data_IF_306869882425
#
_entry.id   IF_306869882425
#
_cell.length_a   1.000
_cell.length_b   1.000
_cell.length_c   1.000
_cell.angle_alpha   90.00
_cell.angle_beta   90.00
_cell.angle_gamma   90.00
#
_symmetry.space_group_name_H-M   'P 1'
#
loop_
_entity.id
_entity.type
_entity.pdbx_description
1 polymer ?
#
# COMPACT_ATOMS: atom_id res chain seq x y z
N UNK A 1 49.69 -48.63 32.73
CA UNK A 1 49.79 -47.64 34.14
C UNK A 1 49.39 -46.43 33.04
N UNK A 2 49.06 -46.67 31.64
CA UNK A 2 49.60 -45.10 31.17
C UNK A 2 48.05 -44.94 30.44
N UNK A 3 47.53 -45.91 29.99
CA UNK A 3 45.73 -45.29 29.36
C UNK A 3 45.01 -44.27 30.43
N UNK A 4 45.47 -45.16 31.60
CA UNK A 4 44.65 -44.32 32.87
C UNK A 4 44.83 -42.66 32.89
N UNK A 5 46.55 -42.10 32.66
CA UNK A 5 46.94 -41.02 32.81
C UNK A 5 46.70 -39.97 32.03
N UNK A 6 46.43 -40.65 30.68
CA UNK A 6 45.90 -39.91 29.06
C UNK A 6 44.63 -39.48 29.44
N UNK A 7 43.56 -40.59 29.89
CA UNK A 7 41.89 -39.98 30.28
C UNK A 7 42.33 -39.02 31.21
N UNK A 8 43.12 -39.15 32.30
CA UNK A 8 42.83 -38.19 33.51
C UNK A 8 43.17 -36.71 32.63
N UNK A 9 44.17 -36.71 31.73
CA UNK A 9 44.10 -35.30 30.95
C UNK A 9 43.34 -35.04 30.12
N UNK A 10 42.84 -35.76 29.72
CA UNK A 10 41.62 -35.35 28.52
C UNK A 10 40.04 -34.40 29.09
N UNK A 11 40.30 -35.37 30.90
CA UNK A 11 39.13 -34.76 31.73
C UNK A 11 39.69 -33.28 31.72
N UNK A 12 40.61 -33.08 32.49
CA UNK A 12 41.49 -32.02 33.03
C UNK A 12 40.89 -31.01 31.60
N UNK A 13 40.96 -31.07 30.40
CA UNK A 13 41.58 -30.30 29.55
C UNK A 13 39.91 -29.90 29.44
N UNK A 14 39.03 -30.76 29.38
CA UNK A 14 37.33 -30.36 29.10
C UNK A 14 36.96 -29.81 30.51
N UNK A 15 37.01 -29.96 31.35
CA UNK A 15 37.35 -28.96 32.29
C UNK A 15 37.54 -27.49 32.87
N UNK A 16 38.83 -27.38 32.08
CA UNK A 16 39.49 -26.12 31.93
C UNK A 16 38.34 -25.30 30.93
N UNK A 17 38.23 -26.16 29.62
CA UNK A 17 37.04 -25.50 28.15
C UNK A 17 36.03 -25.46 29.34
N UNK A 18 35.30 -25.76 29.82
CA UNK A 18 33.83 -26.20 30.03
C UNK A 18 34.05 -24.59 31.21
N UNK A 19 34.59 -24.44 32.55
CA UNK A 19 34.94 -23.05 32.68
C UNK A 19 35.23 -21.57 31.84
N UNK A 20 36.31 -21.87 31.23
CA UNK A 20 36.58 -20.85 30.04
C UNK A 20 35.23 -20.69 29.28
N UNK A 21 34.11 -21.56 28.77
CA UNK A 21 32.99 -21.29 28.11
C UNK A 21 32.14 -21.06 29.53
N UNK A 22 31.97 -21.23 30.55
CA UNK A 22 30.64 -20.41 31.34
C UNK A 22 31.28 -19.09 31.72
N UNK A 23 32.64 -18.93 31.87
CA UNK A 23 33.07 -17.38 32.13
C UNK A 23 32.75 -16.42 30.85
N UNK A 24 32.89 -17.19 29.11
CA UNK A 24 32.14 -15.91 27.95
C UNK A 24 30.95 -16.31 28.05
N UNK A 25 30.05 -17.21 28.39
CA UNK A 25 28.70 -16.75 28.72
C UNK A 25 28.07 -15.29 29.73
N UNK A 26 28.95 -15.44 31.15
CA UNK A 26 28.37 -14.63 32.06
C UNK A 26 28.97 -13.06 31.19
N UNK A 27 30.18 -13.34 30.86
CA UNK A 27 30.54 -11.93 29.71
C UNK A 27 29.75 -11.29 29.04
N UNK A 28 29.02 -12.31 28.07
CA UNK A 28 28.47 -12.45 26.89
C UNK A 28 26.61 -11.44 27.69
N UNK A 29 26.11 -12.43 28.81
CA UNK A 29 25.27 -11.62 29.79
C UNK A 29 25.22 -10.73 30.18
N UNK A 30 26.34 -10.26 30.21
CA UNK A 30 26.60 -8.79 31.26
C UNK A 30 26.48 -7.48 30.11
N UNK A 31 27.21 -8.18 29.13
CA UNK A 31 27.15 -6.95 27.41
C UNK A 31 25.57 -7.32 26.82
N UNK A 32 24.71 -8.38 26.81
CA UNK A 32 23.50 -8.37 26.83
C UNK A 32 22.56 -6.93 27.44
N UNK A 33 22.73 -7.13 28.62
CA UNK A 33 22.26 -6.49 29.67
C UNK A 33 22.57 -5.09 29.40
N UNK A 34 23.83 -4.53 29.60
CA UNK A 34 24.17 -2.90 28.57
C UNK A 34 23.33 -2.63 27.40
N UNK A 35 23.54 -3.50 26.39
CA UNK A 35 22.66 -3.04 25.41
C UNK A 35 21.33 -2.97 25.45
N UNK A 36 20.97 -3.71 26.75
CA UNK A 36 19.01 -4.02 26.39
C UNK A 36 18.73 -2.63 26.93
N UNK A 37 19.89 -1.86 28.24
CA UNK A 37 19.78 -0.98 28.68
C UNK A 37 19.89 0.53 28.27
N UNK A 38 20.89 0.54 27.29
CA UNK A 38 21.45 1.78 26.24
C UNK A 38 20.10 1.87 25.34
N UNK A 39 19.14 0.38 24.94
CA UNK A 39 18.29 0.54 23.75
C UNK A 39 16.99 1.24 24.39
N UNK A 40 16.82 0.50 25.34
CA UNK A 40 15.95 1.38 26.72
C UNK A 40 15.73 2.54 26.56
N UNK A 41 16.88 3.48 27.29
CA UNK A 41 17.18 4.78 27.02
C UNK A 41 17.44 5.39 25.78
N UNK A 42 17.68 4.90 25.02
CA UNK A 42 17.49 5.38 23.55
C UNK A 42 15.83 5.57 23.06
N UNK A 43 14.99 4.70 23.21
CA UNK A 43 13.84 4.47 22.88
C UNK A 43 12.76 5.13 24.02
N UNK A 44 13.29 5.50 25.01
CA UNK A 44 12.78 6.84 25.83
C UNK A 44 12.98 8.47 25.13
N UNK A 45 13.78 8.85 24.86
CA UNK A 45 14.55 9.52 24.61
C UNK A 45 13.82 9.82 22.61
N UNK A 46 13.62 8.66 22.30
CA UNK A 46 12.68 8.87 20.63
C UNK A 46 10.91 9.34 21.08
N UNK A 47 10.54 8.32 22.30
CA UNK A 47 9.18 8.53 22.52
C UNK A 47 9.02 9.82 23.02
N UNK A 48 9.90 11.18 23.86
CA UNK A 48 9.93 11.97 24.03
C UNK A 48 10.27 13.49 23.24
N UNK A 49 11.02 12.98 21.73
CA UNK A 49 10.97 13.74 21.07
C UNK A 49 9.50 13.75 20.00
N UNK A 50 9.41 12.66 20.29
CA UNK A 50 8.00 11.70 18.88
C UNK A 50 7.02 13.17 19.81
N UNK A 51 6.70 12.90 21.38
CA UNK A 51 5.62 13.57 21.73
C UNK A 51 5.66 14.79 22.03
N UNK A 52 6.81 15.84 21.66
CA UNK A 52 7.07 17.08 21.41
C UNK A 52 6.91 17.56 20.03
N UNK A 53 6.93 16.48 19.37
CA UNK A 53 6.57 16.73 17.85
C UNK A 53 5.02 16.88 17.28
N UNK A 54 4.11 15.66 18.10
CA UNK A 54 2.88 15.57 18.65
C UNK A 54 2.55 16.50 18.84
N UNK A 55 2.79 16.88 19.83
CA UNK A 55 2.12 18.59 20.62
C UNK A 55 2.49 19.45 19.88
N UNK A 56 3.62 19.79 18.85
CA UNK A 56 3.76 20.92 17.81
C UNK A 56 2.73 20.73 16.67
N UNK A 57 2.36 19.88 16.18
CA UNK A 57 2.01 19.85 14.75
C UNK A 57 0.14 19.48 15.76
N UNK A 58 -0.47 19.02 16.61
CA UNK A 58 -1.75 19.50 17.07
C UNK A 58 -1.59 21.05 17.50
N UNK A 59 -0.70 21.69 17.70
CA UNK A 59 -0.88 23.13 17.93
C UNK A 59 -1.24 24.38 16.76
N UNK A 60 -0.39 23.42 15.63
CA UNK A 60 -0.47 24.25 14.32
C UNK A 60 -2.07 23.49 13.80
N UNK A 61 -1.94 22.30 13.54
CA UNK A 61 -3.69 21.89 12.99
C UNK A 61 -4.51 23.06 13.63
N UNK A 62 -4.40 23.15 14.72
CA UNK A 62 -5.52 24.26 16.01
C UNK A 62 -5.68 25.24 15.16
N UNK A 63 -4.40 25.75 15.04
CA UNK A 63 -4.16 27.33 14.33
C UNK A 63 -4.57 27.41 12.90
N UNK A 64 -4.30 26.21 12.22
CA UNK A 64 -5.27 26.23 10.69
C UNK A 64 -6.68 26.03 10.44
N UNK A 65 -7.30 25.48 11.60
CA UNK A 65 -8.79 25.09 11.98
C UNK A 65 -9.43 26.94 12.27
N UNK A 66 -8.63 27.60 13.03
CA UNK A 66 -8.92 29.18 13.04
C UNK A 66 -9.18 29.69 12.53
N UNK A 67 -8.50 29.46 11.23
CA UNK A 67 -9.13 30.50 9.97
C UNK A 67 -10.71 30.29 9.69
N UNK A 68 -11.22 31.47 9.32
CA UNK A 68 -12.74 31.64 9.15
C UNK A 68 -12.67 30.60 7.65
N UNK A 69 -13.27 29.78 7.94
CA UNK A 69 -13.34 28.89 6.62
C UNK A 69 -14.70 30.27 5.95
N UNK A 70 -14.40 30.44 4.08
CA UNK A 70 -15.39 31.03 3.30
C UNK A 70 -16.47 30.76 3.53
N UNK A 71 -16.87 29.56 3.24
CA UNK A 71 -18.61 28.97 3.25
C UNK A 71 -18.68 28.76 5.00
N UNK A 72 -19.46 30.02 5.21
CA UNK A 72 -20.73 29.97 5.92
C UNK A 72 -21.65 28.91 5.67
N UNK A 73 -21.93 28.40 6.54
CA UNK A 73 -22.96 27.19 6.78
C UNK A 73 -24.36 28.02 7.52
N UNK A 74 -24.91 28.88 5.84
CA UNK A 74 -26.32 28.99 6.38
C UNK A 74 -27.32 28.50 6.48
N UNK A 75 -27.09 27.25 7.61
CA UNK A 75 -28.71 26.89 7.97
C UNK A 75 -29.00 27.30 9.26
N UNK A 76 -29.44 28.55 9.06
CA UNK A 76 -30.17 29.47 9.98
C UNK A 76 -31.46 29.18 9.15
N UNK A 77 -32.10 28.28 9.80
CA UNK A 77 -33.67 27.84 9.19
C UNK A 77 -34.24 29.60 8.47
N UNK A 78 -33.93 29.24 7.30
CA UNK A 78 -35.05 30.10 6.49
C UNK A 78 -36.24 29.89 6.52
N UNK A 79 -37.00 31.01 7.65
CA UNK A 79 -38.31 31.17 8.00
C UNK A 79 -38.88 30.98 6.64
N UNK A 80 -39.12 30.17 5.89
CA UNK A 80 -39.57 30.07 4.55
C UNK A 80 -41.31 30.16 4.20
N UNK A 81 -41.65 30.61 5.18
CA UNK A 81 -42.83 31.13 5.41
C UNK A 81 -43.34 32.79 5.21
N UNK A 82 -42.32 33.38 4.47
CA UNK A 82 -43.12 34.46 4.72
C UNK A 82 -44.60 34.50 4.26
N UNK A 83 -45.51 34.62 5.09
CA UNK A 83 -46.62 34.77 5.56
C UNK A 83 -47.76 35.69 4.65
N UNK A 84 -46.46 36.70 4.32
CA UNK A 84 -47.55 37.84 3.98
C UNK A 84 -47.14 38.29 2.45
N UNK A 85 -46.80 37.44 1.21
CA UNK A 85 -46.50 37.61 -0.13
C UNK A 85 -46.73 36.12 -0.96
N UNK A 86 -48.10 36.38 -1.14
CA UNK A 86 -48.89 35.55 -2.82
C UNK A 86 -48.03 33.94 -2.93
N UNK A 87 -48.80 33.21 -3.55
CA UNK A 87 -48.12 32.26 -3.73
C UNK A 87 -46.47 31.87 -4.27
N UNK A 88 -45.85 30.56 -3.62
CA UNK A 88 -44.44 30.34 -3.74
C UNK A 88 -44.32 30.56 -5.42
N UNK A 89 -43.57 31.74 -5.94
CA UNK A 89 -43.41 32.26 -7.04
C UNK A 89 -42.46 30.69 -8.20
N UNK A 90 -42.19 29.88 -7.08
CA UNK A 90 -41.94 27.93 -7.85
C UNK A 90 -43.31 27.28 -8.63
N UNK A 91 -44.32 28.30 -8.41
CA UNK A 91 -45.96 27.23 -8.47
C UNK A 91 -45.85 27.88 -10.23
N UNK A 92 -45.93 29.72 -9.96
CA UNK A 92 -45.98 30.25 -11.63
C UNK A 92 -45.11 29.87 -12.65
N UNK A 93 -44.42 29.22 -12.94
CA UNK A 93 -43.21 29.64 -13.86
C UNK A 93 -42.96 28.27 -14.55
N UNK A 94 -43.90 27.10 -13.93
CA UNK A 94 -43.97 25.44 -14.24
C UNK A 94 -44.67 25.06 -15.28
N UNK A 95 -43.75 25.32 -16.39
CA UNK A 95 -44.70 25.29 -18.10
C UNK A 95 -44.93 23.80 -17.89
N UNK A 96 -44.61 23.14 -17.15
CA UNK A 96 -45.35 21.61 -16.97
C UNK A 96 -46.35 20.70 -16.17
N UNK A 97 -47.38 22.05 -16.14
CA UNK A 97 -48.79 22.10 -15.69
C UNK A 97 -50.11 22.10 -16.60
N UNK A 98 -49.55 22.02 -17.68
CA UNK A 98 -50.69 20.95 -18.87
C UNK A 98 -50.91 19.60 -19.05
N UNK A 99 -52.19 19.50 -19.46
CA UNK A 99 -52.11 18.16 -19.71
C UNK A 99 -51.33 17.47 -20.64
N UNK A 100 -50.63 16.44 -20.52
CA UNK A 100 -49.88 15.83 -20.94
C UNK A 100 -50.61 15.64 -22.87
N UNK A 101 -49.67 16.24 -23.37
CA UNK A 101 -49.92 16.00 -24.70
C UNK A 101 -51.06 14.91 -25.26
N UNK A 102 -51.90 15.10 -26.10
CA UNK A 102 -52.38 14.15 -25.91
C UNK A 102 -51.57 13.08 -27.38
N UNK A 103 -50.87 12.51 -27.09
CA UNK A 103 -50.23 11.56 -28.31
C UNK A 103 -51.02 11.06 -29.56
N UNK A 104 -51.13 11.55 -30.68
CA UNK A 104 -51.31 10.44 -31.96
C UNK A 104 -51.05 8.84 -31.81
N UNK A 105 -52.52 8.19 -32.05
CA UNK A 105 -52.57 6.51 -31.76
C UNK A 105 -50.63 6.35 -32.76
N UNK A 106 -50.81 6.74 -33.41
CA UNK A 106 -48.95 6.64 -34.24
C UNK A 106 -47.98 6.88 -33.34
N UNK A 107 -48.03 7.70 -32.49
CA UNK A 107 -47.04 8.36 -31.90
C UNK A 107 -46.65 7.17 -30.35
N UNK A 108 -47.58 7.07 -30.21
CA UNK A 108 -48.20 6.04 -28.83
C UNK A 108 -47.51 4.57 -29.21
N UNK A 109 -47.69 3.90 -30.65
CA UNK A 109 -47.57 2.76 -31.21
C UNK A 109 -45.79 2.92 -31.44
N UNK A 110 -45.37 4.13 -31.97
CA UNK A 110 -43.49 4.49 -32.23
C UNK A 110 -43.49 4.33 -31.02
N UNK A 111 -43.77 5.06 -29.72
CA UNK A 111 -43.16 4.73 -28.21
C UNK A 111 -43.29 3.26 -27.29
N UNK A 112 -44.51 2.95 -27.93
CA UNK A 112 -44.62 1.15 -27.52
C UNK A 112 -43.41 0.40 -28.52
N UNK A 113 -43.31 0.51 -28.98
CA UNK A 113 -42.29 0.10 -30.33
C UNK A 113 -41.22 -0.37 -29.71
N UNK A 114 -40.57 1.42 -29.35
CA UNK A 114 -39.00 1.63 -28.58
C UNK A 114 -39.16 1.53 -27.22
N UNK A 115 -39.84 1.36 -26.24
CA UNK A 115 -40.12 0.53 -25.08
C UNK A 115 -40.00 -0.73 -25.18
N UNK A 116 -40.61 -1.41 -26.37
CA UNK A 116 -40.68 -3.16 -26.42
C UNK A 116 -39.09 -3.26 -27.13
N UNK A 117 -38.21 -2.81 -27.55
CA UNK A 117 -37.14 -3.00 -27.96
C UNK A 117 -36.45 -2.89 -27.07
N UNK A 118 -35.83 -3.65 -26.35
CA UNK A 118 -34.30 -3.61 -25.30
C UNK A 118 -32.97 -2.37 -25.66
N UNK A 119 -32.85 -1.68 -25.09
CA UNK A 119 -31.64 -1.14 -25.58
C UNK A 119 -30.42 -1.28 -24.78
N UNK A 120 -29.28 -1.81 -25.19
CA UNK A 120 -28.03 -1.75 -24.31
C UNK A 120 -27.53 -0.67 -23.58
N UNK A 121 -28.14 -0.38 -22.06
CA UNK A 121 -27.88 0.73 -21.68
C UNK A 121 -26.87 1.03 -20.84
N UNK A 122 -25.25 -0.70 -21.28
CA UNK A 122 -24.30 -0.78 -20.71
C UNK A 122 -23.31 0.47 -21.81
N UNK A 123 -23.04 1.33 -20.34
CA UNK A 123 -21.87 2.76 -20.65
C UNK A 123 -20.52 1.74 -21.50
N UNK A 124 -20.28 2.66 -22.40
CA UNK A 124 -19.17 2.12 -23.69
C UNK A 124 -18.13 2.09 -22.26
N UNK A 125 -17.40 1.49 -22.35
CA UNK A 125 -15.84 0.68 -21.74
C UNK A 125 -15.29 1.80 -22.37
N UNK A 126 -14.85 2.45 -21.90
CA UNK A 126 -13.21 3.90 -22.44
C UNK A 126 -12.18 3.78 -21.28
N UNK A 127 -11.14 2.73 -21.03
CA UNK A 127 -10.67 3.67 -19.85
C UNK A 127 -9.57 4.69 -20.57
N UNK A 128 -9.73 5.57 -19.53
CA UNK A 128 -9.26 6.91 -19.45
C UNK A 128 -7.38 6.47 -19.19
N UNK A 129 -7.20 5.55 -18.34
CA UNK A 129 -5.61 5.31 -18.11
C UNK A 129 -5.52 3.71 -18.41
N UNK A 130 -5.42 3.53 -20.04
CA UNK A 130 -4.84 2.02 -21.00
C UNK A 130 -3.58 2.08 -20.15
N UNK A 131 -3.26 0.92 -19.71
CA UNK A 131 -1.56 0.76 -19.92
C UNK A 131 -0.75 1.20 -21.27
N UNK A 132 0.12 2.02 -21.38
CA UNK A 132 0.71 3.07 -22.25
C UNK A 132 1.18 1.71 -22.71
N UNK A 133 0.39 1.97 -24.59
CA UNK A 133 1.14 0.76 -25.34
C UNK A 133 2.67 0.79 -25.28
N UNK A 134 3.51 2.11 -25.29
CA UNK A 134 4.83 2.17 -24.89
C UNK A 134 5.63 0.86 -24.27
N UNK A 135 4.74 0.74 -23.14
CA UNK A 135 5.48 -0.05 -22.32
C UNK A 135 4.78 -1.73 -22.16
N UNK A 136 4.19 -1.82 -23.63
CA UNK A 136 3.91 -3.28 -23.75
C UNK A 136 2.52 -3.77 -22.66
N UNK A 137 1.86 -3.08 -22.50
CA UNK A 137 0.98 -2.73 -21.51
C UNK A 137 1.02 -3.21 -20.00
N UNK A 138 2.21 -3.29 -19.46
CA UNK A 138 3.02 -3.73 -18.48
C UNK A 138 2.27 -2.35 -17.50
N UNK A 139 2.12 -3.04 -16.09
CA UNK A 139 1.35 -2.50 -14.85
C UNK A 139 3.21 -1.42 -14.55
N UNK A 140 3.18 -0.23 -13.85
CA UNK A 140 4.24 0.22 -13.14
C UNK A 140 4.45 -0.30 -12.23
N UNK A 141 3.17 -1.54 -11.33
CA UNK A 141 4.23 -2.24 -10.20
C UNK A 141 4.99 -3.48 -11.06
N UNK A 142 4.51 -4.07 -12.03
CA UNK A 142 5.19 -5.03 -13.10
C UNK A 142 6.78 -4.37 -13.46
N UNK A 143 6.92 -3.25 -13.70
CA UNK A 143 8.32 -2.94 -14.69
C UNK A 143 8.71 -2.36 -13.35
N UNK A 144 8.46 -1.66 -12.12
CA UNK A 144 9.11 -1.38 -10.66
C UNK A 144 9.96 -2.69 -10.23
N UNK A 145 9.01 -3.92 -10.30
CA UNK A 145 9.87 -5.50 -9.69
C UNK A 145 10.67 -5.82 -10.31
N UNK A 146 10.59 -5.74 -11.95
CA UNK A 146 11.62 -6.10 -12.34
C UNK A 146 12.73 -5.22 -12.75
N UNK A 147 12.58 -3.99 -12.83
CA UNK A 147 13.77 -3.36 -12.14
C UNK A 147 14.53 -3.47 -11.18
N UNK A 148 13.78 -3.24 -10.03
CA UNK A 148 14.61 -3.95 -8.56
C UNK A 148 14.98 -5.03 -9.04
N UNK A 149 14.88 -5.97 -9.48
CA UNK A 149 14.95 -7.43 -8.87
C UNK A 149 16.22 -7.43 -9.98
N UNK A 150 16.11 -6.55 -11.13
CA UNK A 150 17.90 -6.87 -11.52
C UNK A 150 19.01 -5.82 -11.12
N UNK A 151 18.26 -4.35 -10.25
CA UNK A 151 19.52 -3.70 -9.59
C UNK A 151 19.85 -4.97 -8.48
N UNK A 152 19.14 -5.76 -7.90
CA UNK A 152 19.21 -6.21 -6.41
C UNK A 152 19.73 -7.72 -7.40
N UNK A 153 19.71 -8.40 -7.97
CA UNK A 153 20.98 -9.34 -8.86
C UNK A 153 22.07 -8.91 -9.32
N UNK A 154 22.10 -7.50 -9.74
CA UNK A 154 23.39 -6.36 -9.61
C UNK A 154 23.90 -6.21 -8.24
N UNK A 155 23.76 -5.87 -7.33
CA UNK A 155 24.32 -5.71 -5.97
C UNK A 155 24.66 -6.97 -5.04
N UNK A 156 23.85 -8.04 -5.84
CA UNK A 156 24.13 -9.55 -4.97
C UNK A 156 25.45 -9.90 -5.52
N UNK A 157 26.13 -9.51 -7.41
CA UNK A 157 26.90 -9.85 -8.12
C UNK A 157 28.02 -9.08 -7.51
N UNK A 158 27.79 -8.19 -7.32
CA UNK A 158 28.75 -6.84 -6.62
C UNK A 158 29.05 -7.72 -5.71
N UNK A 159 27.98 -7.93 -4.23
CA UNK A 159 28.40 -8.33 -3.32
C UNK A 159 29.50 -9.65 -3.18
N UNK A 160 29.32 -10.78 -3.94
CA UNK A 160 30.02 -11.75 -3.91
C UNK A 160 31.02 -11.45 -4.86
N UNK A 161 31.39 -10.55 -5.19
CA UNK A 161 32.54 -10.60 -6.29
C UNK A 161 33.74 -9.85 -5.26
N UNK A 162 33.53 -9.00 -4.10
CA UNK A 162 34.08 -8.35 -3.18
C UNK A 162 34.67 -9.33 -1.62
N UNK A 163 35.32 -9.29 -1.83
CA UNK A 163 36.63 -10.16 -0.97
C UNK A 163 36.33 -9.70 0.60
N UNK A 164 36.12 -8.83 1.00
CA UNK A 164 35.45 -8.08 2.00
C UNK A 164 34.25 -8.20 2.57
N UNK A 165 33.73 -8.62 1.51
CA UNK A 165 31.63 -9.00 2.09
C UNK A 165 31.81 -10.30 3.34
N UNK A 166 30.64 -9.22 3.83
CA UNK A 166 30.34 -10.02 4.85
C UNK A 166 28.86 -11.37 4.35
N UNK A 167 29.47 -12.97 5.64
CA UNK A 167 28.04 -13.33 4.96
C UNK A 167 26.91 -13.40 5.37
N UNK A 168 26.56 -12.19 6.01
CA UNK A 168 25.42 -11.72 6.55
C UNK A 168 24.59 -10.69 5.24
N UNK A 169 25.93 -10.15 4.70
CA UNK A 169 25.49 -8.91 3.98
C UNK A 169 25.20 -10.06 2.53
N UNK A 170 25.99 -11.20 2.28
CA UNK A 170 25.53 -12.01 1.13
C UNK A 170 23.63 -12.59 1.13
N UNK A 171 23.64 -13.05 2.18
CA UNK A 171 22.44 -13.65 3.02
C UNK A 171 21.16 -12.51 3.06
N UNK A 172 21.63 -11.24 3.23
CA UNK A 172 20.43 -10.52 3.02
C UNK A 172 20.16 -9.84 1.68
N UNK A 173 21.24 -9.85 1.37
CA UNK A 173 21.02 -9.67 -0.63
C UNK A 173 20.58 -10.69 -1.00
N UNK A 174 20.99 -12.08 -1.05
CA UNK A 174 19.89 -13.24 -1.33
C UNK A 174 18.66 -13.62 -0.71
N UNK A 175 18.13 -12.73 0.26
CA UNK A 175 16.89 -12.73 0.91
C UNK A 175 15.66 -11.92 0.14
N UNK A 176 16.63 -10.77 -0.18
CA UNK A 176 15.81 -9.52 -1.16
C UNK A 176 15.62 -9.70 -2.68
N UNK A 177 16.66 -10.91 -3.53
CA UNK A 177 16.51 -10.87 -4.45
C UNK A 177 15.13 -12.39 -4.09
N UNK A 178 15.45 -13.06 -3.52
CA UNK A 178 14.38 -14.33 -3.47
C UNK A 178 12.45 -14.00 -2.78
N UNK A 179 13.13 -12.67 -2.37
CA UNK A 179 11.73 -11.52 -2.10
C UNK A 179 10.64 -10.77 -3.02
N UNK A 180 12.23 -10.51 -4.12
CA UNK A 180 11.34 -10.01 -5.12
C UNK A 180 10.71 -10.91 -6.46
N UNK A 181 11.58 -11.98 -6.35
CA UNK A 181 11.34 -13.04 -6.80
C UNK A 181 9.83 -13.45 -6.79
N UNK A 182 9.74 -13.21 -5.59
CA UNK A 182 8.25 -14.41 -5.08
C UNK A 182 6.93 -12.96 -5.56
N UNK A 183 7.36 -11.92 -4.87
CA UNK A 183 6.22 -10.85 -5.58
C UNK A 183 6.28 -10.80 -7.26
N UNK A 184 7.38 -11.39 -8.09
CA UNK A 184 7.04 -10.85 -9.35
C UNK A 184 6.08 -12.41 -9.87
N UNK A 185 6.55 -13.65 -9.35
CA UNK A 185 5.99 -15.00 -9.40
C UNK A 185 4.25 -14.65 -9.19
N UNK A 186 3.93 -14.38 -7.82
CA UNK A 186 2.44 -13.78 -7.44
C UNK A 186 2.02 -13.33 -8.26
N UNK A 187 2.28 -11.97 -8.52
CA UNK A 187 1.82 -10.72 -9.36
C UNK A 187 1.37 -11.81 -10.77
N UNK A 188 2.46 -12.14 -11.62
CA UNK A 188 2.64 -13.16 -12.92
C UNK A 188 1.30 -14.45 -12.69
N UNK A 189 1.67 -15.36 -11.41
CA UNK A 189 0.19 -15.99 -11.43
C UNK A 189 -0.92 -15.62 -11.41
N UNK A 190 -0.89 -14.62 -10.59
CA UNK A 190 -2.52 -14.14 -10.36
C UNK A 190 -3.15 -13.43 -12.23
N UNK A 191 -2.07 -12.71 -12.80
CA UNK A 191 -2.34 -11.91 -14.12
C UNK A 191 -2.26 -12.78 -15.06
N UNK A 192 -1.72 -14.17 -15.16
CA UNK A 192 -1.84 -15.08 -16.17
C UNK A 192 -3.36 -15.28 -16.81
N UNK A 193 -4.12 -14.84 -16.00
CA UNK A 193 -5.83 -15.77 -16.13
C UNK A 193 -5.87 -14.48 -16.94
N UNK A 194 -5.67 -13.14 -16.52
CA UNK A 194 -6.17 -11.96 -17.51
C UNK A 194 -5.49 -11.69 -18.92
N UNK A 195 -4.10 -12.19 -18.63
CA UNK A 195 -3.00 -11.98 -19.86
C UNK A 195 -3.37 -13.18 -21.15
N UNK A 196 -3.66 -14.39 -20.65
CA UNK A 196 -4.52 -15.61 -21.19
C UNK A 196 -5.65 -15.56 -22.34
N UNK A 197 -6.77 -14.74 -21.34
CA UNK A 197 -8.00 -14.94 -21.39
C UNK A 197 -8.36 -13.96 -23.25
N UNK A 198 -9.15 -14.64 -23.59
CA UNK A 198 -9.79 -14.16 -25.27
C UNK A 198 -9.67 -12.43 -25.03
N UNK A 199 -9.32 -11.84 -25.59
CA UNK A 199 -9.57 -9.87 -25.74
C UNK A 199 -8.30 -9.54 -24.25
N UNK A 200 -7.77 -10.01 -23.59
CA UNK A 200 -6.51 -9.91 -22.55
C UNK A 200 -5.56 -8.66 -23.01
N UNK A 201 -4.05 -8.87 -22.35
CA UNK A 201 -3.57 -7.58 -22.37
C UNK A 201 -2.30 -8.51 -23.47
N UNK A 202 -2.35 -9.58 -23.92
CA UNK A 202 -2.24 -9.95 -25.32
C UNK A 202 -2.06 -8.75 -26.51
N UNK A 203 -3.49 -7.88 -26.37
CA UNK A 203 -3.75 -7.32 -27.66
C UNK A 203 -2.74 -6.10 -27.71
N UNK A 204 -2.08 -5.41 -26.57
CA UNK A 204 -1.07 -4.38 -26.17
C UNK A 204 0.36 -4.75 -26.65
N UNK A 205 0.82 -6.14 -26.74
CA UNK A 205 1.56 -6.30 -27.42
C UNK A 205 2.05 -5.85 -28.83
N UNK A 206 1.40 -5.68 -29.72
CA UNK A 206 1.18 -5.65 -31.03
C UNK A 206 2.22 -4.13 -31.38
#
# INVERSE_FOLDING_TARGET
ATKAADEAKIAADAAAKAMAAAKAAEDAEAAAKEAIARAQAAKEAAEKAAEEEYKAITAEVKADTAKPVDYTFKRQGEEIFRRDMGEPEFFLDKKDRFPRPILSQEQQESLTRQAETPQDQTPKYNPQHVLSPEFGGLSNYERGVDSFLEEAKATLAKIKSDPESTLKQIRDAENDVKYLESIHENYFIGMNVFRTAKGGRSKLKA
#
